data_IF_302506565598
#
_entry.id   IF_302506565598
#
_cell.length_a   1.000
_cell.length_b   1.000
_cell.length_c   1.000
_cell.angle_alpha   90.00
_cell.angle_beta   90.00
_cell.angle_gamma   90.00
#
_symmetry.space_group_name_H-M   'P 1'
#
loop_
_entity.id
_entity.type
_entity.pdbx_description
1 polymer ?
#
# COMPACT_ATOMS: atom_id res chain seq x y z
N UNK A 1 25.15 -4.18 34.16
CA UNK A 1 24.18 -3.02 33.92
C UNK A 1 23.66 -2.51 34.44
N UNK A 2 23.36 -1.66 34.61
CA UNK A 2 21.73 -1.33 35.54
C UNK A 2 20.92 -1.06 34.51
N UNK A 3 19.87 -0.33 35.04
CA UNK A 3 18.53 -0.31 34.67
C UNK A 3 19.00 0.47 33.79
N UNK A 4 19.42 1.92 33.93
CA UNK A 4 19.22 3.06 33.27
C UNK A 4 19.98 2.76 32.02
N UNK A 5 21.54 2.19 32.29
CA UNK A 5 21.79 1.47 30.56
C UNK A 5 20.96 0.64 29.63
N UNK A 6 20.59 -0.08 30.41
CA UNK A 6 19.63 -1.37 29.32
C UNK A 6 18.37 -0.12 28.75
N UNK A 7 18.02 0.85 29.85
CA UNK A 7 17.18 1.19 28.66
C UNK A 7 17.86 2.63 28.02
N UNK A 8 18.67 2.37 28.12
CA UNK A 8 19.69 3.95 26.86
C UNK A 8 19.85 3.21 25.62
N UNK A 9 20.54 1.82 25.83
CA UNK A 9 20.40 0.68 24.80
C UNK A 9 18.86 0.65 23.81
N UNK A 10 18.09 0.68 24.17
CA UNK A 10 17.02 0.05 24.26
C UNK A 10 15.87 1.24 23.26
N UNK A 11 16.82 2.36 24.11
CA UNK A 11 16.04 3.67 22.80
C UNK A 11 16.78 4.16 21.71
N UNK A 12 18.35 3.36 22.01
CA UNK A 12 19.63 4.05 20.89
C UNK A 12 18.98 3.00 19.77
N UNK A 13 18.84 1.91 19.79
CA UNK A 13 17.94 1.09 18.98
C UNK A 13 16.71 1.30 18.10
N UNK A 14 15.96 1.90 19.26
CA UNK A 14 14.82 2.38 18.44
C UNK A 14 14.99 3.92 17.88
N UNK A 15 15.65 4.83 17.89
CA UNK A 15 16.29 5.85 17.24
C UNK A 15 17.09 5.18 16.19
N UNK A 16 17.82 4.58 16.33
CA UNK A 16 18.39 3.87 15.25
C UNK A 16 18.15 3.75 13.95
N UNK A 17 17.01 2.39 14.69
CA UNK A 17 15.98 1.51 13.17
C UNK A 17 14.96 2.74 12.77
N UNK A 18 14.14 3.75 13.28
CA UNK A 18 14.20 4.90 12.74
C UNK A 18 14.56 5.84 11.64
N UNK A 19 15.96 5.71 11.81
CA UNK A 19 16.95 6.91 10.84
C UNK A 19 17.19 6.29 9.88
N UNK A 20 17.34 4.52 10.30
CA UNK A 20 17.97 3.42 8.86
C UNK A 20 17.52 3.29 7.82
N UNK A 21 15.75 3.44 8.24
CA UNK A 21 14.54 3.20 7.23
C UNK A 21 13.97 4.54 6.77
N UNK A 22 14.99 5.60 6.84
CA UNK A 22 14.72 6.89 5.95
C UNK A 22 13.34 7.35 6.36
N UNK A 23 12.74 7.35 7.17
CA UNK A 23 11.39 7.98 6.76
C UNK A 23 10.62 7.08 6.53
N UNK A 24 11.05 5.94 6.24
CA UNK A 24 10.28 4.47 5.45
C UNK A 24 9.48 4.06 6.83
N UNK A 25 8.33 3.78 6.46
CA UNK A 25 7.51 3.17 7.78
C UNK A 25 8.11 1.63 8.32
N UNK A 26 8.14 2.25 9.38
CA UNK A 26 8.66 0.91 9.94
C UNK A 26 7.07 -0.18 10.37
N UNK A 27 7.43 -1.26 10.33
CA UNK A 27 6.21 -2.60 10.37
C UNK A 27 5.13 -1.58 11.39
N UNK A 28 5.39 -1.41 12.88
CA UNK A 28 4.58 -0.76 13.77
C UNK A 28 3.36 0.31 13.53
N UNK A 29 4.42 1.10 11.99
CA UNK A 29 3.35 2.37 11.96
C UNK A 29 3.09 2.38 10.40
N UNK A 30 2.85 1.23 9.92
CA UNK A 30 2.33 0.73 8.70
C UNK A 30 0.80 0.75 8.85
N UNK A 31 0.07 1.05 7.68
CA UNK A 31 -1.21 0.66 8.26
C UNK A 31 -1.76 -0.68 7.84
N UNK A 32 -2.89 -1.03 8.64
CA UNK A 32 -3.51 -2.78 8.19
C UNK A 32 -4.76 -2.64 7.51
N UNK A 33 -5.12 -1.48 7.38
CA UNK A 33 -6.38 -1.09 5.90
C UNK A 33 -5.82 -0.36 5.10
N UNK A 34 -6.94 -0.45 4.01
CA UNK A 34 -6.36 0.31 3.38
C UNK A 34 -6.27 1.90 3.50
N UNK A 35 -5.61 2.66 2.94
CA UNK A 35 -5.99 3.80 2.70
C UNK A 35 -6.55 4.09 1.58
N UNK A 36 -7.32 5.36 1.88
CA UNK A 36 -7.84 6.19 0.87
C UNK A 36 -6.73 7.39 -0.09
N UNK A 37 -6.67 6.47 -1.09
CA UNK A 37 -6.04 7.61 -2.03
C UNK A 37 -6.86 8.82 -3.14
N UNK A 38 -6.25 9.66 -3.25
CA UNK A 38 -6.48 10.76 -3.79
C UNK A 38 -5.43 11.36 -5.12
N UNK A 39 -6.11 12.07 -5.92
CA UNK A 39 -4.88 12.60 -7.01
C UNK A 39 -4.23 13.59 -5.92
N UNK A 40 -4.76 14.09 -4.84
CA UNK A 40 -3.39 15.12 -3.97
C UNK A 40 -2.68 14.58 -3.63
N UNK A 41 -3.02 13.21 -2.90
CA UNK A 41 -2.29 12.85 -2.12
C UNK A 41 -1.26 11.65 -2.59
N UNK A 42 -1.91 11.19 -3.70
CA UNK A 42 -0.96 9.83 -4.49
C UNK A 42 0.34 9.72 -4.49
N UNK A 43 1.10 10.99 -4.63
CA UNK A 43 2.55 11.19 -5.57
C UNK A 43 3.23 10.92 -3.75
N UNK A 44 2.28 11.45 -2.74
CA UNK A 44 3.30 11.72 -1.21
C UNK A 44 2.77 10.13 -0.58
N UNK A 45 1.89 9.29 -1.06
CA UNK A 45 1.82 8.22 -0.53
C UNK A 45 2.75 6.74 -1.04
N UNK A 46 3.12 7.07 -2.36
CA UNK A 46 3.90 6.49 -3.29
C UNK A 46 5.49 6.35 -3.23
N UNK A 47 5.98 7.62 -2.30
CA UNK A 47 6.91 7.84 -1.80
C UNK A 47 7.22 7.63 -1.00
N UNK A 48 6.30 7.54 0.29
CA UNK A 48 5.94 7.35 2.21
C UNK A 48 6.50 5.57 2.03
N UNK A 49 5.92 4.66 1.09
CA UNK A 49 5.68 3.37 1.44
C UNK A 49 6.56 3.25 0.92
N UNK A 50 7.84 1.90 0.79
CA UNK A 50 8.26 1.06 0.14
C UNK A 50 7.65 0.05 -1.15
N UNK A 51 5.98 -0.31 -0.93
CA UNK A 51 5.65 -1.02 -1.99
C UNK A 51 4.08 -0.56 -0.93
N UNK A 52 3.25 -0.08 -2.16
CA UNK A 52 1.79 0.28 -2.03
C UNK A 52 1.52 -0.26 -3.35
N UNK A 53 0.56 -1.06 -3.10
CA UNK A 53 -0.63 -1.23 -4.25
C UNK A 53 -2.07 -0.72 -4.39
N UNK A 54 -2.47 0.26 -5.03
CA UNK A 54 -3.36 1.04 -4.87
C UNK A 54 -4.79 -0.08 -6.19
N UNK A 55 -6.09 -0.11 -5.52
CA UNK A 55 -6.86 -0.69 -6.31
C UNK A 55 -7.88 0.57 -6.59
N UNK A 56 -7.67 0.84 -8.38
CA UNK A 56 -8.44 1.54 -8.82
C UNK A 56 -9.78 0.86 -9.07
N UNK A 57 -10.73 1.91 -8.77
CA UNK A 57 -12.07 1.31 -8.42
C UNK A 57 -13.14 2.22 -8.74
N UNK A 58 -14.68 2.35 -8.86
CA UNK A 58 -15.70 2.70 -9.08
C UNK A 58 -17.01 1.95 -8.07
N UNK A 59 -17.80 3.25 -7.33
CA UNK A 59 -19.06 2.61 -6.96
C UNK A 59 -19.95 1.82 -7.48
N UNK A 60 -20.02 2.04 -8.87
CA UNK A 60 -21.07 1.26 -9.84
C UNK A 60 -20.52 -0.18 -10.62
N UNK A 61 -18.91 -0.53 -9.69
CA UNK A 61 -18.38 -1.60 -10.23
C UNK A 61 -18.76 -2.42 -9.45
N UNK A 62 -19.48 -3.95 -10.36
CA UNK A 62 -20.04 -4.65 -9.98
C UNK A 62 -18.30 -6.05 -8.96
N UNK A 63 -17.53 -6.10 -10.00
CA UNK A 63 -16.25 -6.46 -9.71
C UNK A 63 -15.61 -6.18 -8.54
N UNK A 64 -15.47 -4.37 -8.69
CA UNK A 64 -14.99 -4.14 -7.47
C UNK A 64 -15.49 -4.40 -6.21
N UNK A 65 -16.59 -4.55 -6.37
CA UNK A 65 -17.45 -4.84 -4.58
C UNK A 65 -16.45 -6.35 -4.40
N UNK A 66 -16.34 -6.96 -5.23
CA UNK A 66 -15.97 -8.95 -4.95
C UNK A 66 -13.94 -8.10 -4.20
N UNK A 67 -13.92 -7.33 -5.02
CA UNK A 67 -12.23 -7.00 -4.34
C UNK A 67 -11.81 -6.29 -3.39
N UNK A 68 -13.06 -5.49 -2.98
CA UNK A 68 -12.91 -4.74 -1.52
C UNK A 68 -12.81 -5.42 -0.24
N UNK A 69 -13.19 -6.97 -0.38
CA UNK A 69 -13.08 -7.29 1.00
C UNK A 69 -11.58 -8.31 1.08
N UNK A 70 -11.63 -8.33 -0.28
CA UNK A 70 -10.16 -8.91 -0.41
C UNK A 70 -8.62 -8.34 -0.50
N UNK A 71 -8.95 -6.76 -0.66
CA UNK A 71 -7.85 -5.95 -0.28
C UNK A 71 -7.93 -6.11 0.94
N UNK A 72 -8.94 -5.56 1.95
CA UNK A 72 -8.92 -5.54 2.90
C UNK A 72 -8.24 -6.84 4.03
N UNK A 73 -8.35 -7.93 4.09
CA UNK A 73 -7.97 -9.15 4.03
C UNK A 73 -6.46 -9.36 3.55
N UNK A 74 -5.81 -8.90 2.51
CA UNK A 74 -4.85 -8.82 2.67
C UNK A 74 -3.82 -7.49 2.83
N UNK A 75 -4.21 -6.22 3.17
CA UNK A 75 -3.55 -5.38 3.92
C UNK A 75 -3.42 -5.70 5.76
N UNK A 76 -4.00 -6.56 5.74
CA UNK A 76 -3.75 -7.49 7.20
C UNK A 76 -3.06 -8.23 7.25
N UNK A 77 -3.14 -9.13 6.03
CA UNK A 77 -1.78 -10.46 6.01
C UNK A 77 -0.61 -10.27 5.51
N UNK A 78 -0.68 -8.76 5.06
CA UNK A 78 0.82 -8.35 3.94
C UNK A 78 1.41 -7.07 5.01
N UNK A 79 0.72 -7.24 6.42
CA UNK A 79 1.20 -5.71 6.92
C UNK A 79 2.22 -6.01 7.30
N UNK A 80 3.32 -4.52 7.13
CA UNK A 80 4.88 -4.86 7.17
C UNK A 80 5.92 -4.74 6.34
N UNK A 81 4.41 -5.78 5.04
CA UNK A 81 5.27 -5.56 3.90
C UNK A 81 4.83 -4.85 3.00
N UNK A 82 3.30 -4.96 2.60
CA UNK A 82 3.06 -4.12 1.25
C UNK A 82 1.91 -3.22 2.17
N UNK A 83 1.72 -2.00 1.79
CA UNK A 83 0.68 -1.00 2.08
C UNK A 83 -0.68 -0.84 0.74
N UNK A 84 -1.92 -1.33 1.30
CA UNK A 84 -2.92 -0.88 0.54
C UNK A 84 -3.34 0.54 0.55
N UNK A 85 -3.76 0.75 -1.08
CA UNK A 85 -5.00 1.74 -0.88
C UNK A 85 -6.01 1.92 -1.89
N UNK A 86 -7.10 2.64 -1.98
CA UNK A 86 -7.96 2.70 -2.88
C UNK A 86 -8.42 3.70 -3.46
N UNK A 87 -8.67 4.14 -4.41
CA UNK A 87 -8.58 5.23 -5.26
C UNK A 87 -9.63 4.99 -6.06
N UNK A 88 -11.06 6.05 -6.34
CA UNK A 88 -12.29 6.31 -6.50
C UNK A 88 -11.73 7.08 -7.88
N UNK A 89 -11.99 6.31 -9.04
CA UNK A 89 -11.60 7.08 -10.24
C UNK A 89 -12.67 7.91 -10.80
N UNK A 90 -13.58 7.71 -10.14
CA UNK A 90 -14.88 8.80 -10.39
C UNK A 90 -14.41 10.07 -10.10
N UNK A 91 -14.10 10.20 -8.57
CA UNK A 91 -13.33 11.47 -7.80
C UNK A 91 -11.80 11.61 -8.30
N UNK A 92 -11.08 10.72 -8.73
CA UNK A 92 -9.99 11.30 -8.85
C UNK A 92 -9.60 11.12 -10.40
N UNK A 93 -9.65 11.58 -11.06
CA UNK A 93 -9.70 11.49 -12.85
C UNK A 93 -8.20 11.69 -13.43
N UNK A 94 -7.20 12.74 -12.39
CA UNK A 94 -6.31 12.77 -12.68
C UNK A 94 -5.18 11.58 -13.17
N UNK A 95 -5.41 10.97 -11.76
CA UNK A 95 -4.12 9.47 -11.54
C UNK A 95 -4.95 8.57 -12.47
N UNK A 96 -6.32 8.36 -12.62
CA UNK A 96 -6.91 7.79 -13.60
C UNK A 96 -6.20 7.99 -15.08
N UNK A 97 -6.45 9.18 -15.45
CA UNK A 97 -6.05 9.69 -17.13
C UNK A 97 -4.27 9.37 -16.82
N UNK A 98 -3.53 9.47 -15.75
CA UNK A 98 -2.11 9.72 -15.98
C UNK A 98 -1.88 8.32 -16.11
N UNK A 99 -2.41 7.08 -15.53
CA UNK A 99 -1.90 6.02 -15.12
C UNK A 99 -2.76 5.11 -16.56
N UNK A 100 -3.67 6.06 -17.67
CA UNK A 100 -4.44 5.07 -18.40
C UNK A 100 -5.05 3.51 -18.30
N UNK A 101 -5.80 4.39 -16.93
CA UNK A 101 -6.57 3.51 -16.11
C UNK A 101 -8.28 3.21 -17.42
N UNK A 102 -8.32 2.04 -18.09
CA UNK A 102 -9.00 2.04 -19.06
C UNK A 102 -10.30 1.33 -18.46
N UNK A 103 -9.78 0.01 -17.47
CA UNK A 103 -10.95 -0.88 -17.30
C UNK A 103 -10.71 -1.07 -15.46
N UNK A 104 -11.79 -1.01 -14.64
CA UNK A 104 -11.77 -1.59 -13.01
C UNK A 104 -12.43 -2.82 -13.31
N UNK A 105 -11.74 -3.44 -11.59
CA UNK A 105 -10.77 -2.97 -10.97
C UNK A 105 -9.50 -3.10 -11.55
N UNK A 106 -8.68 -2.13 -11.54
CA UNK A 106 -7.00 -2.04 -11.78
C UNK A 106 -6.13 -2.00 -10.46
N UNK A 107 -4.86 -3.09 -10.34
CA UNK A 107 -4.67 -2.86 -9.08
C UNK A 107 -3.16 -2.29 -9.84
N UNK A 108 -2.79 -1.16 -9.17
CA UNK A 108 -1.33 -0.42 -9.80
C UNK A 108 -0.50 -0.79 -8.64
N UNK A 109 0.62 -1.42 -8.97
CA UNK A 109 1.47 -1.96 -7.58
C UNK A 109 2.82 -0.81 -7.85
N UNK A 110 3.49 -0.01 -6.82
CA UNK A 110 4.36 0.97 -7.12
C UNK A 110 5.32 0.09 -5.82
N UNK A 111 6.70 0.45 -6.44
CA UNK A 111 8.15 0.09 -5.62
C UNK A 111 8.78 0.89 -5.64
N UNK A 112 9.37 1.56 -4.58
CA UNK A 112 10.28 2.60 -3.92
C UNK A 112 10.23 3.95 -5.13
N UNK A 113 8.89 3.89 -5.12
CA UNK A 113 8.54 5.03 -5.75
C UNK A 113 8.16 4.94 -7.44
N UNK A 114 8.48 3.64 -8.10
CA UNK A 114 7.99 3.37 -9.25
C UNK A 114 6.80 2.58 -9.22
N UNK A 115 5.97 2.94 -10.53
CA UNK A 115 5.27 2.06 -11.08
C UNK A 115 6.06 0.49 -11.72
N UNK A 116 5.69 -0.60 -10.46
CA UNK A 116 6.56 -2.00 -11.10
C UNK A 116 5.66 -2.97 -11.54
N UNK A 117 4.32 -2.96 -11.66
CA UNK A 117 3.23 -3.90 -12.30
C UNK A 117 1.57 -3.44 -12.12
N UNK A 118 0.81 -3.81 -13.05
CA UNK A 118 -0.53 -3.39 -13.32
C UNK A 118 -1.43 -4.70 -13.45
N UNK A 119 -2.23 -4.56 -12.42
CA UNK A 119 -3.16 -6.46 -12.19
C UNK A 119 -4.35 -5.88 -12.97
N UNK A 120 -4.89 -6.17 -14.09
CA UNK A 120 -6.38 -5.81 -14.49
C UNK A 120 -6.92 -7.23 -14.07
N UNK A 121 -7.96 -6.70 -13.32
CA UNK A 121 -9.32 -7.44 -13.36
C UNK A 121 -9.78 -8.20 -11.63
N UNK A 122 -10.94 -8.73 -11.46
CA UNK A 122 -10.93 -9.10 -10.09
C UNK A 122 -10.76 -10.77 -9.80
N UNK A 123 -9.12 -10.49 -9.79
CA UNK A 123 -8.32 -11.67 -9.36
C UNK A 123 -8.84 -12.06 -8.12
N UNK A 124 -8.84 -13.77 -8.11
CA UNK A 124 -9.22 -14.43 -6.77
C UNK A 124 -7.88 -13.67 -5.90
N UNK A 125 -8.49 -13.76 -4.06
CA UNK A 125 -7.25 -13.97 -3.26
C UNK A 125 -6.29 -14.80 -3.58
N UNK A 126 -6.24 -15.88 -4.02
CA UNK A 126 -4.76 -16.69 -3.49
C UNK A 126 -3.78 -16.40 -5.14
N UNK A 127 -4.53 -15.82 -5.86
CA UNK A 127 -4.00 -15.55 -7.41
C UNK A 127 -3.04 -14.17 -7.14
N UNK A 128 -3.90 -13.36 -6.63
CA UNK A 128 -3.26 -12.25 -6.21
C UNK A 128 -2.08 -11.88 -4.84
N UNK A 129 -2.51 -12.60 -4.03
CA UNK A 129 -1.18 -12.79 -3.23
C UNK A 129 -0.32 -13.34 -3.65
N UNK A 130 -0.38 -14.48 -4.27
CA UNK A 130 0.50 -15.19 -5.14
C UNK A 130 1.44 -14.15 -5.70
N UNK A 131 0.71 -12.90 -6.60
CA UNK A 131 1.31 -11.99 -7.59
C UNK A 131 2.40 -10.86 -6.72
N UNK A 132 1.36 -10.93 -6.06
CA UNK A 132 2.17 -9.48 -5.07
C UNK A 132 3.16 -10.61 -3.71
N UNK A 133 3.45 -11.17 -3.67
CA UNK A 133 4.56 -11.66 -2.11
C UNK A 133 5.63 -12.06 -3.12
N UNK A 134 5.69 -11.46 -4.61
CA UNK A 134 7.01 -11.27 -5.09
C UNK A 134 7.92 -9.49 -4.69
N UNK A 135 6.78 -8.89 -4.52
CA UNK A 135 7.22 -7.82 -4.26
C UNK A 135 7.72 -7.34 -2.78
#
# INVERSE_FOLDING_TARGET
>A
MDELEELRNKKLKQLKKQYMNGGKNMEENMPNTPLQITDADIDENIKKYQTIVIDCWAPWCGPCRMVGPVIEDLAKEMHGKIVFGKLNVDENPQTSAKHQIMSIPTMLVFKDGNLVDRLIGALPKDQLKAKLDQY
#
